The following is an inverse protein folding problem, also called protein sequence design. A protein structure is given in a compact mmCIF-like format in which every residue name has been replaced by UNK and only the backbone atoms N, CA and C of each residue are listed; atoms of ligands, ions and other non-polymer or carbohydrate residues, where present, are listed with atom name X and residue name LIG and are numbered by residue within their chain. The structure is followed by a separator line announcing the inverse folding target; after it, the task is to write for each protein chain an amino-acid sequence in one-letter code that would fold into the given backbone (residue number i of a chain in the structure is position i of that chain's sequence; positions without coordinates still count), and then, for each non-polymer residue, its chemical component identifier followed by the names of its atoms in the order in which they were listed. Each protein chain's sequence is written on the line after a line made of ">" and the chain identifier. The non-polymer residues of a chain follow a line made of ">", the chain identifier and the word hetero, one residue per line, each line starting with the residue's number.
data_IF_007247408070
#
_entry.id   IF_007247408070
#
_cell.length_a   1.000
_cell.length_b   1.000
_cell.length_c   1.000
_cell.angle_alpha   90.00
_cell.angle_beta   90.00
_cell.angle_gamma   90.00
#
_symmetry.space_group_name_H-M   'P 1'
#
loop_
_entity.id
_entity.type
_entity.pdbx_description
1 polymer ?
#
# COMPACT_ATOMS: atom_id res chain seq x y z
N UNK A 1 -25.35 -24.43 4.74
CA UNK A 1 -25.20 -24.12 6.07
C UNK A 1 -26.20 -24.12 7.03
N UNK A 2 -27.24 -23.29 6.91
CA UNK A 2 -28.38 -22.93 7.76
C UNK A 2 -29.56 -24.04 7.95
N UNK A 3 -29.26 -24.92 7.25
CA UNK A 3 -29.80 -26.47 7.58
C UNK A 3 -28.97 -27.51 8.99
N UNK A 4 -27.79 -27.07 8.15
CA UNK A 4 -26.58 -27.58 9.37
C UNK A 4 -26.82 -26.80 10.60
N UNK A 5 -26.89 -25.66 10.87
CA UNK A 5 -26.52 -24.89 11.85
C UNK A 5 -28.35 -25.13 12.84
N UNK A 6 -29.04 -25.18 12.37
CA UNK A 6 -30.32 -25.82 13.06
C UNK A 6 -30.53 -25.36 14.71
N UNK A 7 -30.33 -23.73 14.55
CA UNK A 7 -30.16 -22.85 15.53
C UNK A 7 -29.22 -23.44 16.83
N UNK A 8 -27.94 -24.10 16.53
CA UNK A 8 -27.52 -24.21 17.26
C UNK A 8 -26.36 -23.12 17.33
N UNK A 9 -25.74 -22.30 15.96
CA UNK A 9 -25.23 -21.41 15.59
C UNK A 9 -25.46 -20.79 14.48
N UNK A 10 -25.30 -19.24 14.45
CA UNK A 10 -25.52 -18.25 13.35
C UNK A 10 -24.53 -18.87 12.20
N UNK A 11 -25.52 -18.48 11.23
CA UNK A 11 -24.20 -18.78 9.66
C UNK A 11 -24.11 -17.14 9.39
N UNK A 12 -22.69 -17.57 9.16
CA UNK A 12 -22.08 -15.35 9.08
C UNK A 12 -22.22 -14.95 8.05
N UNK A 13 -22.49 -13.88 7.85
CA UNK A 13 -22.33 -13.16 6.30
C UNK A 13 -20.78 -13.62 5.88
N UNK A 14 -20.73 -13.60 4.52
CA UNK A 14 -19.49 -13.93 3.93
C UNK A 14 -18.68 -12.56 3.68
N UNK A 15 -16.98 -12.32 3.84
CA UNK A 15 -16.64 -11.09 3.55
C UNK A 15 -17.12 -10.64 2.21
N UNK A 16 -17.57 -9.43 2.46
CA UNK A 16 -17.85 -8.55 0.90
C UNK A 16 -16.84 -7.61 0.41
N UNK A 17 -16.04 -7.95 -0.71
CA UNK A 17 -15.42 -7.20 -0.95
C UNK A 17 -16.12 -5.77 -1.62
N UNK A 18 -16.02 -4.59 -2.05
CA UNK A 18 -16.71 -3.18 -2.25
C UNK A 18 -15.75 -2.49 -2.57
N UNK A 19 -16.06 -1.41 -3.59
CA UNK A 19 -15.72 -0.08 -3.71
C UNK A 19 -14.56 0.04 -4.30
N UNK A 20 -13.19 0.84 -4.11
CA UNK A 20 -11.67 0.46 -5.30
C UNK A 20 -11.32 -0.84 -5.06
N UNK A 21 -11.42 -1.83 -4.43
CA UNK A 21 -11.01 -2.66 -4.08
C UNK A 21 -11.28 -4.10 -5.10
N UNK A 22 -12.70 -3.72 -5.49
CA UNK A 22 -13.46 -4.34 -6.47
C UNK A 22 -12.72 -4.02 -8.09
N UNK A 23 -13.06 -2.69 -7.94
CA UNK A 23 -12.20 -1.76 -9.39
C UNK A 23 -11.09 -2.68 -9.38
N UNK A 24 -9.97 -2.59 -8.56
CA UNK A 24 -9.28 -3.31 -8.99
C UNK A 24 -8.61 -4.41 -8.70
N UNK A 25 -9.43 -5.64 -8.32
CA UNK A 25 -9.73 -6.35 -9.07
C UNK A 25 -10.18 -6.93 -10.54
N UNK A 26 -10.69 -6.24 -11.13
CA UNK A 26 -11.80 -6.12 -12.36
C UNK A 26 -11.12 -5.72 -13.10
N UNK A 27 -10.34 -4.39 -13.13
CA UNK A 27 -9.08 -3.78 -13.95
C UNK A 27 -8.00 -3.47 -13.85
N UNK A 28 -7.64 -4.10 -12.49
CA UNK A 28 -5.81 -3.68 -12.17
C UNK A 28 -5.63 -2.36 -11.60
N UNK A 29 -5.17 -2.67 -10.40
CA UNK A 29 -4.46 -1.41 -9.13
C UNK A 29 -3.91 -0.33 -10.00
N UNK A 30 -2.98 -0.51 -11.12
CA UNK A 30 -2.33 1.08 -11.47
C UNK A 30 -3.46 1.54 -12.12
N UNK A 31 -4.22 0.56 -13.20
CA UNK A 31 -5.18 1.85 -13.55
C UNK A 31 -6.33 2.07 -12.59
N UNK A 32 -6.60 1.67 -11.82
CA UNK A 32 -7.74 2.16 -10.71
C UNK A 32 -6.86 3.17 -9.87
N UNK A 33 -5.96 3.28 -9.71
CA UNK A 33 -4.99 4.83 -9.43
C UNK A 33 -4.49 5.64 -9.88
N UNK A 34 -4.41 5.46 -11.63
CA UNK A 34 -4.25 6.41 -12.35
C UNK A 34 -5.09 7.06 -12.90
N UNK A 35 -7.05 6.06 -12.82
CA UNK A 35 -7.97 7.00 -13.02
C UNK A 35 -8.68 7.54 -11.92
N UNK A 36 -8.10 8.05 -10.97
CA UNK A 36 -8.05 8.66 -9.85
C UNK A 36 -7.81 10.32 -10.44
N UNK A 37 -6.69 10.29 -11.22
CA UNK A 37 -6.48 11.05 -11.58
C UNK A 37 -6.90 11.96 -13.03
N UNK A 38 -6.76 10.67 -13.88
CA UNK A 38 -7.01 10.74 -15.61
C UNK A 38 -8.89 10.55 -15.68
N UNK A 39 -9.71 9.86 -15.03
CA UNK A 39 -11.08 9.90 -14.90
C UNK A 39 -11.24 9.80 -14.06
N UNK A 40 -11.40 10.99 -13.18
CA UNK A 40 -12.24 10.81 -11.86
C UNK A 40 -13.50 10.77 -11.34
N UNK A 41 -14.48 11.55 -12.94
CA UNK A 41 -15.62 11.30 -12.82
C UNK A 41 -16.02 10.10 -13.49
N UNK A 42 -15.38 9.41 -14.11
CA UNK A 42 -15.96 7.56 -14.58
C UNK A 42 -15.34 6.94 -13.18
N UNK A 43 -14.22 7.05 -12.64
CA UNK A 43 -13.76 6.66 -11.10
C UNK A 43 -15.34 6.59 -10.36
N UNK A 44 -16.02 7.46 -10.15
CA UNK A 44 -16.89 7.81 -8.98
C UNK A 44 -18.01 6.78 -9.80
N UNK A 45 -18.52 7.44 -11.03
CA UNK A 45 -19.70 6.99 -11.55
C UNK A 45 -19.60 4.95 -11.09
N UNK A 46 -18.19 4.58 -11.62
CA UNK A 46 -18.35 3.21 -11.83
C UNK A 46 -17.80 2.62 -9.83
N UNK A 47 -17.52 3.60 -8.83
CA UNK A 47 -17.37 3.47 -7.23
C UNK A 47 -19.08 3.19 -7.40
N UNK A 48 -19.90 3.82 -7.75
CA UNK A 48 -21.37 4.35 -7.58
C UNK A 48 -21.93 2.76 -8.14
N UNK A 49 -21.83 2.30 -9.27
CA UNK A 49 -22.31 1.03 -9.70
C UNK A 49 -21.55 -0.01 -8.83
N UNK A 50 -20.47 0.20 -8.28
CA UNK A 50 -20.32 -1.32 -7.49
C UNK A 50 -21.22 -1.42 -6.29
N UNK A 51 -21.39 -0.07 -5.52
CA UNK A 51 -21.98 0.48 -4.31
C UNK A 51 -23.31 0.03 -4.40
N UNK A 52 -23.97 0.34 -5.56
CA UNK A 52 -25.08 -0.21 -5.78
C UNK A 52 -25.89 -1.90 -5.78
N UNK A 53 -24.54 -2.23 -6.77
CA UNK A 53 -24.20 -3.74 -6.32
C UNK A 53 -24.07 -4.68 -5.32
N UNK A 54 -23.45 -3.83 -4.75
CA UNK A 54 -23.05 -4.41 -3.39
C UNK A 54 -24.42 -4.52 -2.09
N UNK A 55 -25.36 -3.37 -2.05
CA UNK A 55 -26.15 -3.22 -1.67
C UNK A 55 -27.18 -4.67 -1.83
N UNK A 56 -27.43 -4.79 -3.53
CA UNK A 56 -27.92 -5.99 -3.59
C UNK A 56 -27.59 -7.28 -3.31
N UNK A 57 -26.36 -7.35 -3.41
CA UNK A 57 -25.75 -8.62 -2.79
C UNK A 57 -26.20 -9.19 -1.72
N UNK A 58 -25.58 -7.95 -0.69
CA UNK A 58 -25.97 -7.93 0.96
C UNK A 58 -27.48 -8.09 1.50
N UNK A 59 -28.28 -7.62 0.56
CA UNK A 59 -29.69 -7.97 1.09
C UNK A 59 -30.36 -9.63 0.32
N UNK A 60 -29.36 -9.94 -0.33
CA UNK A 60 -29.98 -11.22 -0.42
C UNK A 60 -29.55 -11.88 0.14
N UNK A 61 -28.08 -11.81 0.48
CA UNK A 61 -27.45 -12.46 1.18
C UNK A 61 -28.21 -12.84 2.88
N UNK A 62 -28.61 -11.80 3.72
CA UNK A 62 -28.83 -11.27 4.40
C UNK A 62 -30.36 -11.87 4.71
N UNK A 63 -31.11 -11.67 3.71
CA UNK A 63 -32.42 -12.40 3.78
C UNK A 63 -32.18 -13.99 4.10
N UNK A 64 -31.24 -14.39 3.42
CA UNK A 64 -30.89 -16.08 3.42
C UNK A 64 -30.56 -16.08 4.80
N UNK A 65 -29.43 -15.74 5.33
CA UNK A 65 -28.63 -16.28 6.35
C UNK A 65 -29.53 -15.44 7.93
N UNK A 66 -30.11 -14.22 7.59
CA UNK A 66 -30.42 -13.70 9.33
C UNK A 66 -31.31 -14.94 10.06
N UNK A 67 -31.51 -14.43 11.28
CA UNK A 67 -32.56 -15.34 12.34
C UNK A 67 -33.11 -14.53 13.13
N UNK A 68 -34.49 -14.07 12.71
CA UNK A 68 -35.37 -13.06 13.27
C UNK A 68 -34.72 -11.64 12.30
N UNK A 69 -34.19 -10.55 12.96
CA UNK A 69 -33.77 -9.99 12.24
C UNK A 69 -31.88 -9.74 12.89
N UNK A 70 -31.37 -10.66 13.62
CA UNK A 70 -30.00 -10.75 14.31
C UNK A 70 -29.47 -11.47 13.05
N UNK A 71 -27.57 -11.00 13.28
CA UNK A 71 -27.29 -12.19 11.81
C UNK A 71 -25.47 -12.10 12.71
N UNK A 72 -24.87 -12.86 12.01
CA UNK A 72 -23.70 -12.75 12.63
C UNK A 72 -22.65 -12.42 11.53
N UNK A 73 -21.18 -11.63 11.12
CA UNK A 73 -20.25 -11.87 10.68
C UNK A 73 -19.05 -12.77 10.77
N UNK A 74 -18.66 -13.37 9.60
CA UNK A 74 -17.87 -14.76 9.85
C UNK A 74 -16.64 -14.29 9.82
N UNK A 75 -16.44 -13.08 9.24
CA UNK A 75 -14.92 -12.69 9.79
C UNK A 75 -15.09 -11.35 11.14
N UNK A 76 -13.94 -11.64 12.06
CA UNK A 76 -14.03 -11.12 13.18
C UNK A 76 -15.11 -12.01 14.24
N UNK A 77 -15.62 -12.26 14.20
CA UNK A 77 -16.81 -13.40 15.25
C UNK A 77 -17.42 -12.41 15.82
N UNK A 78 -17.95 -11.36 14.79
CA UNK A 78 -19.22 -10.51 15.51
C UNK A 78 -20.51 -10.57 15.07
N UNK A 79 -21.28 -10.08 15.65
CA UNK A 79 -23.03 -10.30 15.75
C UNK A 79 -23.23 -8.99 16.29
N UNK A 80 -24.43 -9.25 15.19
CA UNK A 80 -25.39 -7.82 15.64
C UNK A 80 -26.93 -8.30 15.59
N UNK A 81 -28.07 -7.47 16.62
CA UNK A 81 -29.25 -7.97 16.18
C UNK A 81 -30.12 -7.03 15.21
N UNK A 82 -29.21 -6.58 14.15
CA UNK A 82 -29.72 -6.11 13.11
C UNK A 82 -28.50 -6.46 11.59
N UNK A 83 -28.96 -5.80 10.24
CA UNK A 83 -28.26 -5.72 9.53
C UNK A 83 -26.62 -5.26 9.80
N UNK A 84 -25.70 -6.18 9.45
CA UNK A 84 -23.86 -5.47 10.07
C UNK A 84 -23.12 -5.90 9.22
N UNK A 85 -22.51 -5.25 8.69
CA UNK A 85 -21.34 -5.12 8.18
C UNK A 85 -19.92 -5.16 7.92
N UNK A 86 -18.49 -5.47 7.67
CA UNK A 86 -17.41 -5.02 7.69
C UNK A 86 -16.95 -4.18 6.56
N UNK A 87 -16.84 -3.12 6.24
CA UNK A 87 -16.57 -2.59 5.12
C UNK A 87 -15.11 -2.37 5.49
N UNK A 88 -14.15 -2.06 4.16
CA UNK A 88 -12.44 -2.09 4.14
C UNK A 88 -11.97 -0.73 2.63
N UNK A 89 -11.42 -0.61 2.29
CA UNK A 89 -10.77 -0.38 1.52
C UNK A 89 -9.09 -0.57 1.20
N UNK A 90 -8.37 -1.67 1.07
CA UNK A 90 -7.19 -1.81 1.04
C UNK A 90 -6.19 -1.19 0.39
N UNK A 91 -6.85 -0.46 -1.31
CA UNK A 91 -6.20 -0.08 -2.56
C UNK A 91 -5.98 1.65 -2.09
N UNK A 92 -7.13 1.94 -0.89
CA UNK A 92 -6.90 3.35 -0.31
C UNK A 92 -5.43 4.10 0.43
N UNK A 93 -4.85 3.15 0.94
CA UNK A 93 -3.39 2.74 1.35
C UNK A 93 -2.52 3.96 0.12
N UNK A 94 -2.83 3.85 -0.41
CA UNK A 94 -2.01 3.87 -1.82
C UNK A 94 -2.29 5.75 -2.77
N UNK A 95 -3.61 5.92 -1.85
CA UNK A 95 -3.94 7.52 -2.18
C UNK A 95 -4.08 8.35 -1.20
N UNK A 96 -4.11 9.84 -1.59
CA UNK A 96 -4.27 10.76 -0.70
C UNK A 96 -5.30 10.71 0.35
N UNK A 97 -5.36 11.51 1.23
CA UNK A 97 -6.72 11.82 2.36
C UNK A 97 -7.74 12.60 1.61
N UNK A 98 -7.34 13.63 0.77
CA UNK A 98 -7.94 13.88 -0.61
C UNK A 98 -9.00 13.40 -1.25
N UNK A 99 -8.10 12.41 -2.08
CA UNK A 99 -8.83 11.74 -2.90
C UNK A 99 -9.36 10.05 -2.34
N UNK A 100 -9.26 9.91 -0.98
CA UNK A 100 -10.13 8.95 -0.04
C UNK A 100 -11.85 9.87 -0.12
N UNK A 101 -11.15 11.25 0.61
CA UNK A 101 -12.29 11.96 1.20
C UNK A 101 -13.51 11.61 -0.56
N UNK A 102 -12.58 11.62 -1.81
CA UNK A 102 -13.61 11.84 -2.78
C UNK A 102 -14.18 10.73 -3.32
N UNK A 103 -13.59 9.94 -3.16
CA UNK A 103 -13.91 8.20 -3.67
C UNK A 103 -13.99 7.24 -3.24
N UNK A 104 -13.38 7.27 -1.93
CA UNK A 104 -13.98 6.52 -0.96
C UNK A 104 -15.20 6.53 0.41
N UNK A 105 -15.04 7.98 0.87
CA UNK A 105 -15.32 8.27 2.02
C UNK A 105 -17.23 8.14 1.57
N UNK A 106 -17.69 8.60 0.54
CA UNK A 106 -18.66 8.91 0.07
C UNK A 106 -19.36 7.87 0.08
N UNK A 107 -19.04 6.44 -0.37
CA UNK A 107 -19.66 5.18 -0.43
C UNK A 107 -19.57 4.66 0.93
N UNK A 108 -19.08 4.78 1.65
CA UNK A 108 -18.76 4.13 2.85
C UNK A 108 -19.78 4.80 3.48
N UNK A 109 -19.88 6.23 3.75
CA UNK A 109 -21.18 6.70 4.56
C UNK A 109 -22.51 6.46 4.14
N UNK A 110 -22.54 5.85 2.96
CA UNK A 110 -23.68 5.53 1.81
C UNK A 110 -24.30 4.05 2.62
N UNK A 111 -23.20 3.22 3.03
CA UNK A 111 -23.53 1.84 3.68
C UNK A 111 -23.60 1.96 5.04
N UNK A 112 -22.73 2.91 5.78
CA UNK A 112 -23.44 3.11 6.90
C UNK A 112 -24.76 3.55 7.18
N UNK A 113 -25.06 4.40 6.44
CA UNK A 113 -26.43 5.03 6.38
C UNK A 113 -27.42 4.00 6.27
N UNK A 114 -27.42 2.91 5.21
CA UNK A 114 -28.05 1.84 4.98
C UNK A 114 -28.22 0.31 5.74
N UNK A 115 -27.00 0.27 6.39
CA UNK A 115 -26.39 -0.93 7.27
C UNK A 115 -26.44 -0.43 8.88
N UNK A 116 -27.46 -0.96 9.52
CA UNK A 116 -27.53 -0.79 11.25
C UNK A 116 -26.11 -0.34 11.53
N UNK A 117 -25.33 -1.86 11.42
CA UNK A 117 -23.98 -1.76 12.47
C UNK A 117 -23.06 -2.07 11.68
N UNK A 118 -22.17 -1.10 11.33
CA UNK A 118 -20.99 -1.06 10.48
C UNK A 118 -19.28 -1.17 11.36
N UNK A 119 -18.62 -1.78 10.90
CA UNK A 119 -17.14 -1.93 11.51
C UNK A 119 -16.00 -1.92 10.09
N UNK A 120 -15.39 -0.42 10.59
CA UNK A 120 -14.45 -0.28 9.40
C UNK A 120 -13.09 -1.11 9.97
N UNK A 121 -12.66 -1.62 8.86
CA UNK A 121 -11.24 -2.53 8.40
C UNK A 121 -10.42 -1.44 8.38
N UNK A 122 -9.10 -1.43 9.52
CA UNK A 122 -8.34 -0.36 9.35
C UNK A 122 -7.13 -1.16 9.18
N UNK A 123 -6.25 -1.69 8.12
CA UNK A 123 -5.77 -2.31 7.95
C UNK A 123 -4.17 -1.54 7.55
N UNK A 124 -3.23 -1.67 8.46
CA UNK A 124 -1.73 -1.22 8.02
C UNK A 124 -1.58 -0.15 8.77
N UNK A 125 -0.13 0.59 9.36
CA UNK A 125 0.19 1.74 9.18
C UNK A 125 0.10 2.82 8.25
N UNK A 126 -0.29 2.11 6.97
CA UNK A 126 -0.72 2.66 5.70
C UNK A 126 -1.63 3.38 5.45
N UNK A 127 -2.72 2.83 6.06
CA UNK A 127 -3.89 3.11 6.61
C UNK A 127 -4.53 4.20 7.29
N UNK A 128 -3.30 4.28 8.28
CA UNK A 128 -3.78 5.29 9.34
C UNK A 128 -3.87 7.02 9.04
N UNK A 129 -3.26 6.98 8.34
CA UNK A 129 -3.72 8.15 7.43
C UNK A 129 -5.20 9.05 7.20
N UNK A 130 -6.13 7.60 6.80
CA UNK A 130 -7.12 7.83 6.54
C UNK A 130 -8.21 8.19 7.34
N UNK A 131 -7.54 7.55 8.73
CA UNK A 131 -8.59 8.09 10.01
C UNK A 131 -9.34 9.08 10.59
N UNK A 132 -8.46 10.67 9.89
CA UNK A 132 -9.79 11.55 10.23
C UNK A 132 -10.55 11.70 9.53
N UNK A 133 -10.50 11.08 7.95
CA UNK A 133 -11.71 10.85 7.09
C UNK A 133 -12.71 9.62 7.67
N UNK A 134 -12.59 8.55 8.13
CA UNK A 134 -13.47 8.07 9.03
C UNK A 134 -14.15 8.68 9.98
N UNK A 135 -13.07 9.53 10.92
CA UNK A 135 -14.03 10.00 12.42
C UNK A 135 -14.91 10.90 11.87
N UNK A 136 -15.09 11.38 10.58
CA UNK A 136 -15.94 12.57 9.82
C UNK A 136 -17.22 11.44 9.44
N UNK A 137 -17.16 10.30 9.49
CA UNK A 137 -18.42 9.71 9.23
C UNK A 137 -19.40 9.69 10.62
N UNK A 138 -20.37 10.45 10.44
CA UNK A 138 -21.24 10.20 11.93
C UNK A 138 -21.85 8.82 12.24
N UNK A 139 -22.47 8.03 11.52
CA UNK A 139 -22.84 6.87 11.41
C UNK A 139 -22.30 5.62 11.16
N UNK A 140 -20.69 5.63 11.37
CA UNK A 140 -19.49 4.54 11.57
C UNK A 140 -19.83 4.34 12.75
N UNK A 141 -19.67 3.11 13.32
CA UNK A 141 -20.26 2.50 14.17
C UNK A 141 -18.54 2.33 15.33
N UNK A 142 -17.97 1.57 14.59
CA UNK A 142 -16.53 0.72 15.06
C UNK A 142 -15.92 0.58 13.92
N UNK A 143 -14.38 0.70 14.61
CA UNK A 143 -13.06 0.75 13.96
C UNK A 143 -12.22 -0.55 14.33
N UNK A 144 -12.03 -1.23 13.60
CA UNK A 144 -10.99 -2.21 13.46
C UNK A 144 -9.53 -2.06 12.96
N UNK A 145 -8.59 -1.99 14.27
CA UNK A 145 -7.48 -1.91 13.56
C UNK A 145 -6.46 -3.80 13.97
N UNK A 146 -6.37 -3.38 12.56
CA UNK A 146 -5.15 -4.56 12.06
C UNK A 146 -3.52 -3.66 11.60
N UNK A 147 -2.66 -3.85 12.67
CA UNK A 147 -1.30 -3.41 12.49
C UNK A 147 -1.10 -3.68 11.38
N UNK A 148 -0.88 -4.82 10.63
CA UNK A 148 0.04 -5.37 9.42
C UNK A 148 1.31 -6.21 10.30
N UNK A 149 1.83 -6.61 8.74
CA UNK A 149 2.92 -7.77 9.14
C UNK A 149 4.07 -6.96 9.37
N UNK A 150 5.03 -7.13 10.22
CA UNK A 150 5.90 -6.79 10.87
C UNK A 150 5.93 -5.68 12.06
N UNK A 151 4.58 -5.50 12.54
CA UNK A 151 3.93 -4.65 13.46
C UNK A 151 3.65 -5.56 14.69
N UNK A 152 4.36 -4.65 16.29
CA UNK A 152 3.44 -5.56 17.28
C UNK A 152 2.06 -5.69 17.10
N UNK A 153 1.30 -6.72 17.90
CA UNK A 153 0.03 -7.12 17.80
C UNK A 153 -0.93 -5.81 18.30
N UNK A 154 -2.23 -5.92 18.33
CA UNK A 154 -3.63 -5.22 19.09
C UNK A 154 -3.43 -4.62 20.23
N UNK A 155 -2.46 -5.67 21.09
CA UNK A 155 -2.60 -5.10 22.60
C UNK A 155 -1.39 -4.19 22.56
N UNK A 156 -0.63 -3.78 21.98
CA UNK A 156 0.90 -2.97 22.25
C UNK A 156 0.55 -1.67 22.72
N UNK A 157 1.51 -0.96 23.79
CA UNK A 157 1.52 -0.10 23.81
C UNK A 157 1.49 1.15 22.70
N UNK A 158 1.91 0.96 21.48
CA UNK A 158 2.13 1.63 20.24
C UNK A 158 0.82 2.01 19.87
N UNK A 159 -0.25 1.44 20.38
CA UNK A 159 -1.28 1.53 19.57
C UNK A 159 -2.65 2.63 20.24
N UNK A 160 -1.96 2.60 21.58
CA UNK A 160 -2.75 2.94 22.88
C UNK A 160 -2.94 4.18 22.55
N UNK A 161 -2.80 5.35 21.85
CA UNK A 161 -2.80 6.35 21.32
C UNK A 161 -3.53 6.81 20.04
N UNK A 162 -3.90 5.53 19.14
CA UNK A 162 -4.82 5.26 17.81
C UNK A 162 -6.21 5.19 18.88
N UNK A 163 -6.24 4.13 19.78
CA UNK A 163 -7.63 4.00 20.18
C UNK A 163 -8.24 4.71 20.67
N UNK A 164 -7.40 6.08 21.59
CA UNK A 164 -7.85 6.81 22.18
C UNK A 164 -8.42 7.96 21.15
N UNK A 165 -7.67 8.28 20.20
CA UNK A 165 -8.04 9.02 19.43
C UNK A 165 -9.45 8.15 18.42
N UNK A 166 -9.73 7.08 18.02
CA UNK A 166 -11.20 6.21 17.77
C UNK A 166 -12.14 6.48 18.41
N UNK A 167 -11.66 6.05 19.68
CA UNK A 167 -12.68 6.46 21.07
C UNK A 167 -13.39 7.93 21.37
N UNK A 168 -12.46 8.84 21.25
CA UNK A 168 -12.36 10.05 21.56
C UNK A 168 -13.52 10.94 20.01
N UNK A 169 -13.47 10.27 19.09
CA UNK A 169 -14.37 10.55 17.92
C UNK A 169 -15.57 9.84 17.80
N UNK A 170 -15.63 8.97 18.79
CA UNK A 170 -17.39 7.99 18.78
C UNK A 170 -17.39 7.22 18.65
N UNK A 171 -16.44 6.40 18.24
CA UNK A 171 -16.15 5.49 17.51
C UNK A 171 -15.70 4.21 18.56
N UNK A 172 -16.31 3.18 18.02
CA UNK A 172 -15.39 1.78 19.28
C UNK A 172 -14.99 1.16 18.68
N UNK A 173 -13.83 0.70 19.47
CA UNK A 173 -12.27 0.32 19.05
C UNK A 173 -12.42 -1.39 18.98
N UNK A 174 -12.56 -2.14 17.49
CA UNK A 174 -11.57 -3.66 18.11
C UNK A 174 -10.04 -3.85 17.44
N UNK A 175 -9.79 -4.31 18.60
CA UNK A 175 -7.88 -4.48 19.24
C UNK A 175 -8.47 -6.25 18.96
N UNK A 176 -7.73 -6.62 17.81
CA UNK A 176 -7.20 -7.84 17.43
C UNK A 176 -6.23 -8.56 17.76
N UNK A 177 -6.06 -9.85 18.20
CA UNK A 177 -4.99 -10.47 18.98
C UNK A 177 -4.18 -10.00 20.22
N UNK A 178 -5.09 -9.13 21.16
CA UNK A 178 -4.54 -8.76 22.83
C UNK A 178 -4.36 -10.12 23.14
N UNK A 179 -2.55 -10.05 23.42
CA UNK A 179 -2.89 -11.61 24.82
C UNK A 179 -3.01 -11.22 26.34
N UNK A 180 -3.28 -12.45 26.86
CA UNK A 180 -3.71 -12.07 28.42
C UNK A 180 -2.83 -11.03 28.97
N UNK A 181 -1.44 -11.25 28.94
CA UNK A 181 -0.55 -9.73 29.39
C UNK A 181 -0.41 -8.71 29.33
N UNK A 182 -1.18 -8.04 27.94
CA UNK A 182 -1.50 -7.48 27.62
C UNK A 182 -2.90 -6.34 27.83
N UNK A 183 -3.86 -7.10 28.09
CA UNK A 183 -5.15 -6.96 28.55
C UNK A 183 -5.40 -5.70 29.61
N UNK A 184 -5.17 -6.16 30.20
CA UNK A 184 -5.01 -5.14 31.74
C UNK A 184 -4.08 -3.96 31.78
N UNK A 185 -3.03 -3.67 30.93
CA UNK A 185 -2.33 -2.88 30.88
C UNK A 185 -3.11 -1.98 29.53
N UNK A 186 -3.69 -2.78 28.45
CA UNK A 186 -4.66 -1.61 27.50
C UNK A 186 -5.46 -0.73 27.99
N UNK A 187 -6.47 -2.01 29.13
CA UNK A 187 -7.46 -1.47 29.88
C UNK A 187 -7.09 -0.38 30.53
N UNK A 188 -6.25 -0.19 31.44
CA UNK A 188 -5.80 1.06 32.21
C UNK A 188 -5.28 2.30 31.59
N UNK A 189 -5.24 2.24 29.83
CA UNK A 189 -4.87 3.16 29.34
C UNK A 189 -6.07 3.70 28.28
N UNK A 190 -7.14 2.92 27.83
CA UNK A 190 -7.93 3.19 26.87
C UNK A 190 -9.41 2.91 27.91
N UNK A 191 -9.39 2.71 28.77
CA UNK A 191 -10.89 2.43 29.26
C UNK A 191 -11.41 0.78 28.47
N UNK A 192 -12.65 0.47 29.65
CA UNK A 192 -13.43 -0.59 28.29
C UNK A 192 -14.43 -0.08 27.84
N UNK A 193 -14.65 0.71 28.11
CA UNK A 193 -16.43 1.74 26.84
C UNK A 193 -16.29 1.61 25.72
N UNK A 194 -16.98 0.88 24.53
CA UNK A 194 -16.36 0.95 23.52
C UNK A 194 -14.81 0.52 22.98
N UNK A 195 -15.04 -0.59 24.13
CA UNK A 195 -13.57 -1.35 23.11
C UNK A 195 -14.26 -2.98 23.01
N UNK A 196 -13.59 -3.86 21.52
CA UNK A 196 -14.15 -4.82 21.81
C UNK A 196 -12.80 -5.72 21.33
N UNK A 197 -12.31 -6.47 22.15
CA UNK A 197 -10.86 -7.19 21.97
C UNK A 197 -11.54 -8.72 21.42
N UNK A 198 -10.43 -8.88 20.55
CA UNK A 198 -10.27 -10.39 19.53
C UNK A 198 -8.81 -11.02 20.87
N UNK A 199 -9.37 -12.16 21.29
CA UNK A 199 -7.97 -12.98 22.18
C UNK A 199 -8.17 -14.20 21.44
N UNK A 200 -7.09 -14.60 21.40
CA UNK A 200 -7.00 -16.62 21.62
C UNK A 200 -6.57 -17.01 22.84
N UNK A 201 -7.13 -18.22 23.27
CA UNK A 201 -7.01 -18.50 24.50
C UNK A 201 -6.37 -19.99 24.35
N UNK A 202 -5.14 -20.59 25.41
CA UNK A 202 -5.15 -22.18 24.98
C UNK A 202 -5.86 -23.23 25.83
N UNK A 203 -6.23 -22.41 26.77
CA UNK A 203 -7.27 -23.53 27.78
C UNK A 203 -8.09 -22.12 28.91
N UNK A 204 -9.17 -22.70 29.20
CA UNK A 204 -10.76 -22.35 29.99
C UNK A 204 -9.90 -21.48 30.80
N UNK A 205 -8.55 -21.47 31.65
CA UNK A 205 -8.36 -20.56 33.23
C UNK A 205 -7.83 -19.49 32.32
N UNK A 206 -7.55 -19.11 31.24
CA UNK A 206 -6.70 -18.02 30.34
C UNK A 206 -7.92 -17.49 30.28
N UNK A 207 -9.31 -17.70 29.63
CA UNK A 207 -10.75 -17.32 29.62
C UNK A 207 -11.10 -16.67 31.34
N UNK A 208 -11.20 -17.18 32.10
CA UNK A 208 -11.34 -16.97 33.44
C UNK A 208 -10.82 -15.52 34.15
N UNK A 209 -9.44 -16.20 33.63
CA UNK A 209 -8.53 -14.79 34.08
C UNK A 209 -8.66 -13.65 33.46
N UNK A 210 -8.99 -14.00 31.82
CA UNK A 210 -9.39 -12.36 31.13
C UNK A 210 -11.08 -11.50 31.77
N UNK A 211 -11.68 -12.58 31.73
CA UNK A 211 -13.46 -12.50 32.02
C UNK A 211 -13.12 -11.77 33.23
N UNK A 212 -12.11 -12.34 34.68
CA UNK A 212 -11.78 -11.23 36.13
C UNK A 212 -11.21 -10.21 36.09
N UNK A 213 -10.71 -9.95 34.86
CA UNK A 213 -9.71 -8.20 34.45
C UNK A 213 -10.73 -7.95 33.76
N UNK A 214 -11.70 -8.09 33.02
CA UNK A 214 -13.03 -7.63 32.24
C UNK A 214 -13.79 -6.77 32.77
N UNK A 215 -14.37 -7.99 34.05
CA UNK A 215 -15.18 -7.50 35.40
C UNK A 215 -14.76 -6.37 36.09
N UNK A 216 -13.33 -6.07 36.27
CA UNK A 216 -13.14 -4.93 37.07
C UNK A 216 -13.03 -3.88 36.55
N UNK A 217 -13.05 -3.84 35.33
CA UNK A 217 -13.56 -2.62 34.57
C UNK A 217 -14.79 -2.48 33.88
N UNK A 218 -15.89 -3.68 33.91
CA UNK A 218 -17.15 -3.11 33.41
C UNK A 218 -17.79 -3.11 34.71
N UNK A 219 -17.86 -3.25 36.04
CA UNK A 219 -18.63 -3.31 37.30
C UNK A 219 -18.35 -2.08 37.59
N UNK A 220 -17.22 -0.85 37.08
CA UNK A 220 -17.36 0.56 37.50
C UNK A 220 -17.79 1.55 36.99
N UNK A 221 -18.80 1.89 36.66
CA UNK A 221 -19.78 2.74 36.21
C UNK A 221 -19.39 4.05 36.81
N UNK A 222 -18.31 4.80 36.68
CA UNK A 222 -18.21 6.56 37.11
C UNK A 222 -17.51 6.99 36.43
N UNK A 223 -18.32 8.10 35.83
CA UNK A 223 -17.87 9.16 34.82
C UNK A 223 -16.37 9.30 35.13
N UNK A 224 -15.74 9.68 34.27
CA UNK A 224 -14.43 10.40 34.19
C UNK A 224 -14.95 11.83 33.02
N UNK A 225 -14.75 12.76 34.06
CA UNK A 225 -14.49 14.41 33.99
C UNK A 225 -13.63 14.46 32.50
N UNK A 226 -13.64 15.33 31.12
CA UNK A 226 -13.56 15.79 30.81
C UNK A 226 -12.64 16.81 31.34
N UNK A 227 -11.72 17.30 31.35
CA UNK A 227 -11.45 18.73 31.53
C UNK A 227 -9.52 18.44 30.98
N UNK A 228 -9.36 19.74 30.08
CA UNK A 228 -7.68 20.45 30.10
C UNK A 228 -6.65 20.06 29.62
N UNK A 229 -5.79 20.50 29.15
CA UNK A 229 -5.94 21.96 28.22
C UNK A 229 -5.11 21.65 27.05
N UNK A 230 -5.12 21.87 25.78
CA UNK A 230 -4.02 23.60 25.39
C UNK A 230 -2.49 23.86 25.23
N UNK A 231 -1.72 23.75 24.75
CA UNK A 231 -0.87 24.77 24.55
C UNK A 231 0.25 24.53 23.57
N UNK A 232 0.29 24.83 22.32
CA UNK A 232 0.93 26.02 21.88
C UNK A 232 2.65 25.89 21.86
N UNK A 233 3.29 25.91 20.74
CA UNK A 233 3.96 26.98 20.37
C UNK A 233 4.46 26.56 18.89
N UNK A 234 4.51 27.08 18.54
CA UNK A 234 5.62 27.98 17.09
C UNK A 234 7.05 27.94 17.60
N UNK A 235 7.87 27.57 16.42
CA UNK A 235 8.89 29.03 15.67
C UNK A 235 9.29 28.45 14.34
N UNK A 236 9.03 29.59 14.11
CA UNK A 236 9.38 29.88 12.25
C UNK A 236 11.13 30.35 12.37
N UNK A 237 11.64 30.00 11.25
CA UNK A 237 12.50 31.16 10.62
C UNK A 237 13.96 31.31 10.86
N UNK A 238 14.73 31.26 9.97
CA UNK A 238 15.27 31.91 9.36
C UNK A 238 16.94 31.69 8.92
N UNK A 239 17.29 32.01 7.87
CA UNK A 239 18.60 32.01 7.50
C UNK A 239 19.07 31.89 5.53
N UNK A 240 18.82 32.81 5.16
CA UNK A 240 19.41 33.28 3.45
C UNK A 240 20.84 33.22 4.04
N UNK A 241 21.10 33.73 2.49
CA UNK A 241 23.02 33.80 1.98
C UNK A 241 24.43 32.65 2.10
N UNK A 242 24.81 33.01 0.93
CA UNK A 242 25.14 33.52 -0.42
C UNK A 242 25.80 32.85 -1.31
N UNK A 243 25.31 32.88 -2.36
CA UNK A 243 25.83 33.94 -3.64
C UNK A 243 26.94 33.28 -4.69
N UNK A 244 26.74 33.20 -5.84
CA UNK A 244 27.57 33.92 -7.16
C UNK A 244 28.73 32.79 -7.12
N UNK A 245 28.81 31.96 -8.45
CA UNK A 245 29.74 32.01 -9.49
C UNK A 245 29.24 30.99 -10.66
N UNK A 246 28.57 31.12 -11.98
CA UNK A 246 28.71 30.42 -12.86
C UNK A 246 27.47 31.11 -13.78
N UNK A 247 27.80 32.70 -14.00
CA UNK A 247 27.00 32.53 -15.43
C UNK A 247 26.74 32.16 -16.58
N UNK A 248 27.43 30.99 -16.84
CA UNK A 248 27.53 30.42 -17.89
C UNK A 248 26.54 29.27 -18.22
N UNK A 249 27.18 28.66 -17.47
CA UNK A 249 26.70 27.40 -17.15
C UNK A 249 24.65 27.45 -16.77
N UNK A 250 24.42 27.97 -16.76
CA UNK A 250 23.28 28.18 -15.90
C UNK A 250 22.06 28.79 -17.16
N UNK A 251 22.68 29.27 -18.34
CA UNK A 251 21.56 29.52 -19.67
C UNK A 251 21.18 28.59 -20.18
N UNK A 252 21.69 27.23 -20.57
CA UNK A 252 21.65 26.20 -20.63
C UNK A 252 20.57 25.40 -20.15
N UNK A 253 20.75 25.23 -18.56
CA UNK A 253 19.99 24.85 -17.31
C UNK A 253 18.91 25.31 -17.25
N UNK A 254 18.65 26.35 -17.69
CA UNK A 254 17.37 27.06 -17.67
C UNK A 254 16.15 26.73 -19.08
N UNK A 255 16.94 26.34 -19.96
CA UNK A 255 16.00 25.99 -21.17
C UNK A 255 15.17 24.61 -21.18
N UNK A 256 16.04 23.63 -20.35
CA UNK A 256 15.06 22.23 -20.29
C UNK A 256 14.36 21.87 -18.53
N UNK A 257 14.28 23.55 -17.96
CA UNK A 257 13.36 23.17 -16.45
C UNK A 257 12.38 22.96 -17.08
N UNK A 258 11.01 23.29 -17.58
CA UNK A 258 10.26 23.12 -17.90
C UNK A 258 9.93 21.75 -18.54
N UNK A 259 11.12 20.50 -19.04
CA UNK A 259 10.64 19.46 -18.97
C UNK A 259 11.00 18.85 -17.91
N UNK A 260 11.80 18.86 -16.63
CA UNK A 260 11.93 18.66 -15.47
C UNK A 260 10.15 18.86 -14.90
N UNK A 261 9.97 19.84 -14.72
CA UNK A 261 8.51 20.58 -14.30
C UNK A 261 7.79 19.13 -14.75
N UNK A 262 7.40 19.12 -15.91
CA UNK A 262 6.41 18.55 -16.71
C UNK A 262 6.83 17.04 -15.92
N UNK A 263 7.86 16.66 -16.23
CA UNK A 263 7.84 15.18 -15.03
C UNK A 263 7.51 14.89 -14.54
N UNK A 264 8.07 15.92 -13.19
CA UNK A 264 7.53 15.79 -11.76
C UNK A 264 6.35 16.27 -11.67
N UNK A 265 5.00 17.08 -12.51
CA UNK A 265 4.15 16.98 -12.68
C UNK A 265 2.77 16.13 -13.60
N UNK A 266 3.48 14.89 -13.87
CA UNK A 266 2.96 13.75 -14.35
C UNK A 266 2.80 14.27 -15.92
N UNK A 267 2.94 15.36 -16.59
CA UNK A 267 2.44 15.42 -17.81
C UNK A 267 3.14 14.98 -18.94
N UNK A 268 2.23 14.13 -19.78
CA UNK A 268 2.80 13.43 -20.74
C UNK A 268 3.39 14.45 -21.79
N UNK A 269 2.35 14.34 -22.63
CA UNK A 269 2.04 15.68 -23.54
C UNK A 269 3.09 16.82 -23.47
N UNK A 270 3.08 17.35 -22.52
CA UNK A 270 4.62 18.34 -22.19
C UNK A 270 5.53 17.58 -22.22
N UNK A 271 5.81 17.29 -21.96
CA UNK A 271 7.38 16.21 -21.66
C UNK A 271 7.61 15.76 -22.93
N UNK A 272 6.86 15.34 -23.78
CA UNK A 272 6.81 14.94 -25.05
C UNK A 272 8.01 15.96 -26.10
N UNK A 273 6.84 16.79 -25.50
CA UNK A 273 7.17 18.03 -26.78
C UNK A 273 8.27 18.56 -26.50
N UNK A 274 8.49 18.93 -25.16
CA UNK A 274 9.90 19.86 -25.12
C UNK A 274 11.04 18.68 -25.29
N UNK A 275 10.95 17.63 -24.97
CA UNK A 275 12.04 16.68 -25.55
C UNK A 275 12.01 16.58 -26.77
N UNK A 276 11.13 16.53 -27.60
CA UNK A 276 11.27 17.22 -29.23
C UNK A 276 11.94 18.19 -29.10
N UNK A 277 11.89 19.04 -28.75
CA UNK A 277 12.21 20.54 -29.57
C UNK A 277 13.59 20.39 -28.66
N UNK A 278 14.05 19.41 -27.86
CA UNK A 278 15.26 19.72 -27.25
C UNK A 278 16.07 18.84 -27.89
N UNK A 279 15.68 18.12 -29.11
CA UNK A 279 16.47 17.33 -29.99
C UNK A 279 16.35 17.90 -31.49
N UNK A 280 15.34 18.59 -31.71
CA UNK A 280 15.65 19.59 -32.65
C UNK A 280 16.65 20.63 -32.59
N UNK A 281 16.89 21.28 -31.50
CA UNK A 281 17.77 22.05 -31.19
C UNK A 281 18.99 21.28 -30.61
N UNK A 282 19.37 20.53 -31.14
CA UNK A 282 20.88 19.38 -30.84
C UNK A 282 21.26 18.87 -29.58
N UNK A 283 20.21 19.13 -28.44
CA UNK A 283 20.24 18.63 -27.12
C UNK A 283 21.33 17.13 -27.25
N UNK A 284 21.96 16.92 -26.74
CA UNK A 284 22.54 15.41 -26.67
C UNK A 284 21.53 15.45 -25.70
N UNK A 285 21.17 13.83 -26.06
CA UNK A 285 20.31 12.66 -25.35
C UNK A 285 20.57 12.51 -24.49
N UNK A 286 21.62 12.09 -23.78
CA UNK A 286 22.37 11.85 -22.73
C UNK A 286 22.20 13.20 -21.33
N UNK A 287 22.32 14.01 -21.81
CA UNK A 287 22.21 14.97 -21.03
C UNK A 287 21.13 15.50 -20.35
N UNK A 288 20.02 15.26 -21.51
CA UNK A 288 18.28 15.03 -21.17
C UNK A 288 17.98 14.41 -20.01
N UNK A 289 18.88 13.08 -20.16
CA UNK A 289 18.36 12.28 -19.27
C UNK A 289 18.78 12.70 -18.10
N UNK A 290 20.19 12.42 -18.18
CA UNK A 290 20.75 12.30 -16.75
C UNK A 290 20.55 13.57 -15.86
N UNK A 291 20.08 14.65 -16.31
CA UNK A 291 20.02 16.32 -16.24
C UNK A 291 19.29 16.65 -15.69
N UNK A 292 17.70 16.09 -16.17
CA UNK A 292 16.72 16.30 -15.84
C UNK A 292 15.51 15.07 -15.86
N UNK A 293 15.55 14.12 -16.88
CA UNK A 293 14.55 13.02 -16.61
C UNK A 293 14.93 12.08 -15.12
N UNK A 294 16.13 12.12 -14.95
CA UNK A 294 16.50 11.37 -13.66
C UNK A 294 16.01 11.97 -12.30
N UNK A 295 16.84 13.32 -12.74
CA UNK A 295 16.39 13.94 -11.53
C UNK A 295 15.06 14.64 -10.92
N UNK A 296 13.80 14.62 -11.99
CA UNK A 296 12.52 14.89 -11.82
C UNK A 296 12.17 13.60 -11.56
N UNK A 297 12.51 12.33 -11.63
CA UNK A 297 11.79 11.05 -10.88
C UNK A 297 12.53 10.84 -9.38
N UNK A 298 13.80 11.39 -9.22
CA UNK A 298 14.13 11.40 -8.24
C UNK A 298 13.48 12.05 -7.12
N UNK A 299 13.27 13.53 -7.54
CA UNK A 299 12.15 14.49 -6.77
C UNK A 299 11.06 13.83 -6.42
N UNK A 300 10.38 13.00 -7.03
CA UNK A 300 8.74 12.67 -6.71
C UNK A 300 9.29 11.24 -6.06
N UNK A 301 9.95 10.93 -6.56
CA UNK A 301 10.83 9.79 -5.62
C UNK A 301 10.63 10.35 -3.71
N UNK A 302 11.03 11.44 -3.55
CA UNK A 302 11.54 12.10 -2.24
C UNK A 302 10.00 12.48 -2.01
N UNK A 303 9.27 13.49 -2.82
CA UNK A 303 8.26 13.63 -2.50
C UNK A 303 7.53 12.29 -1.64
N UNK A 304 7.40 11.31 -2.58
CA UNK A 304 6.57 10.48 -2.19
C UNK A 304 7.45 9.86 -0.90
N UNK A 305 8.54 9.55 -0.50
CA UNK A 305 8.96 8.76 1.05
C UNK A 305 8.57 10.08 2.09
N UNK A 306 8.17 11.66 1.95
CA UNK A 306 7.95 12.85 2.48
C UNK A 306 6.58 12.77 2.74
N UNK A 307 5.72 11.61 1.98
CA UNK A 307 4.63 11.27 2.29
C UNK A 307 3.51 12.72 1.48
N UNK A 308 4.13 13.44 0.54
CA UNK A 308 3.92 14.82 0.05
C UNK A 308 3.25 14.20 -1.49
N UNK A 309 3.33 13.44 -1.70
CA UNK A 309 3.53 12.35 -2.95
C UNK A 309 2.74 10.64 -2.77
N UNK A 310 1.92 10.49 -3.49
CA UNK A 310 0.62 9.34 -3.57
C UNK A 310 1.20 8.10 -4.78
N UNK A 311 0.83 7.01 -5.02
CA UNK A 311 0.99 6.19 -6.36
C UNK A 311 0.75 6.77 -7.02
N UNK A 312 -0.65 7.21 -7.17
CA UNK A 312 -0.92 8.02 -8.68
C UNK A 312 0.05 9.35 -9.40
N UNK A 313 0.39 9.93 -8.37
CA UNK A 313 1.55 10.59 -8.61
C UNK A 313 2.84 10.18 -9.66
N UNK A 314 3.32 9.26 -8.83
CA UNK A 314 4.34 8.63 -9.28
C UNK A 314 4.26 7.81 -10.81
N UNK A 315 2.99 6.86 -10.44
CA UNK A 315 2.74 6.19 -11.83
C UNK A 315 2.33 8.06 -12.95
N UNK A 316 1.99 8.76 -13.14
CA UNK A 316 1.88 9.77 -14.26
C UNK A 316 3.40 10.24 -14.10
N UNK A 317 4.20 10.53 -13.35
CA UNK A 317 5.46 11.00 -13.76
C UNK A 317 6.71 10.01 -14.19
N UNK A 318 6.09 8.29 -14.32
CA UNK A 318 6.78 7.64 -14.87
C UNK A 318 6.33 7.41 -16.03
N UNK A 319 5.16 7.85 -16.56
CA UNK A 319 4.39 8.01 -17.65
C UNK A 319 5.01 8.76 -18.16
N UNK A 320 5.09 10.08 -17.83
CA UNK A 320 5.54 11.48 -18.68
C UNK A 320 7.26 10.74 -19.00
N UNK A 321 7.88 10.41 -18.14
CA UNK A 321 9.47 10.27 -18.34
C UNK A 321 9.28 9.19 -19.48
N UNK A 322 8.44 8.05 -19.36
CA UNK A 322 8.75 6.81 -20.43
C UNK A 322 8.55 7.22 -22.13
N UNK A 323 7.17 8.36 -22.10
CA UNK A 323 7.08 8.90 -23.28
C UNK A 323 8.18 9.99 -23.77
N UNK A 324 8.81 10.75 -23.01
CA UNK A 324 9.67 11.61 -23.31
C UNK A 324 11.00 10.82 -23.79
N UNK A 325 11.63 9.52 -22.97
CA UNK A 325 12.60 8.62 -23.80
C UNK A 325 12.17 8.22 -24.56
N UNK A 326 11.28 7.48 -25.12
CA UNK A 326 10.84 6.69 -26.37
C UNK A 326 11.62 7.79 -27.62
N UNK A 327 11.25 8.90 -27.43
CA UNK A 327 11.89 9.94 -28.09
C UNK A 327 13.27 9.79 -28.59
N UNK A 328 14.30 9.49 -27.50
CA UNK A 328 15.32 9.41 -27.50
C UNK A 328 16.46 8.30 -27.82
N UNK A 329 15.42 6.89 -27.15
CA UNK A 329 16.18 6.06 -27.72
C UNK A 329 16.67 5.59 -29.26
N UNK A 330 15.92 5.98 -30.27
CA UNK A 330 16.48 5.57 -31.42
C UNK A 330 18.03 6.54 -31.87
N UNK A 331 18.05 7.44 -31.40
CA UNK A 331 19.45 8.60 -31.40
C UNK A 331 20.15 8.05 -30.23
N UNK A 332 20.16 7.30 -29.49
CA UNK A 332 20.97 6.48 -28.76
C UNK A 332 21.34 5.56 -28.87
N UNK A 333 20.96 4.57 -30.04
CA UNK A 333 21.50 3.83 -31.01
C UNK A 333 22.62 3.19 -31.36
N UNK A 334 23.54 3.75 -30.71
CA UNK A 334 25.48 4.25 -31.54
C UNK A 334 25.96 3.67 -30.81
N UNK A 335 25.35 4.33 -29.18
CA UNK A 335 26.08 4.27 -28.09
C UNK A 335 25.55 3.33 -26.68
N UNK A 336 26.74 2.79 -26.56
CA UNK A 336 26.36 1.30 -25.43
C UNK A 336 25.26 1.66 -24.67
N UNK A 337 24.20 0.59 -24.96
CA UNK A 337 23.02 0.53 -23.87
C UNK A 337 22.10 1.84 -23.06
N UNK A 338 21.22 2.34 -23.33
CA UNK A 338 20.56 3.41 -23.09
C UNK A 338 19.51 3.26 -22.02
N UNK A 339 19.57 2.07 -21.68
CA UNK A 339 19.20 1.70 -20.20
C UNK A 339 20.17 1.14 -19.12
N UNK A 340 19.96 1.78 -17.91
CA UNK A 340 20.52 2.04 -17.04
C UNK A 340 21.09 0.53 -16.84
N UNK A 341 20.09 -0.71 -16.37
CA UNK A 341 20.26 -2.56 -16.87
C UNK A 341 18.93 -2.88 -17.12
N UNK A 342 18.89 -4.10 -17.23
CA UNK A 342 17.51 -4.87 -17.69
C UNK A 342 17.13 -5.65 -15.88
N UNK A 343 15.91 -5.42 -15.82
CA UNK A 343 15.28 -6.44 -14.53
C UNK A 343 14.35 -7.16 -14.89
N UNK A 344 14.22 -8.20 -14.79
CA UNK A 344 13.27 -9.59 -14.58
C UNK A 344 13.04 -9.48 -13.60
N UNK A 345 11.39 -9.10 -13.10
CA UNK A 345 10.40 -9.07 -11.95
C UNK A 345 9.82 -10.24 -12.00
N UNK A 346 9.28 -11.21 -10.59
CA UNK A 346 8.58 -11.85 -11.00
C UNK A 346 7.64 -11.99 -9.50
N UNK A 347 6.61 -12.57 -9.44
CA UNK A 347 6.26 -13.16 -7.80
C UNK A 347 6.36 -14.80 -8.18
N UNK A 348 6.60 -15.10 -6.64
CA UNK A 348 7.20 -16.37 -6.49
C UNK A 348 6.01 -17.34 -6.76
N UNK A 349 6.63 -18.75 -7.31
CA UNK A 349 5.25 -19.57 -7.20
C UNK A 349 4.75 -20.03 -5.46
N UNK A 350 2.80 -20.50 -5.91
CA UNK A 350 2.12 -20.10 -4.88
C UNK A 350 1.93 -18.86 -4.45
N UNK A 351 2.17 -17.99 -4.76
CA UNK A 351 2.19 -16.43 -4.77
C UNK A 351 1.41 -15.56 -5.59
N UNK A 352 -0.19 -15.17 -5.25
CA UNK A 352 -0.29 -14.62 -6.32
C UNK A 352 -0.82 -13.02 -6.44
N UNK A 353 -0.17 -12.26 -5.01
CA UNK A 353 0.06 -10.71 -4.76
C UNK A 353 0.91 -10.17 -5.87
N UNK A 354 0.08 -9.35 -6.10
CA UNK A 354 1.34 -8.38 -7.39
C UNK A 354 1.22 -6.52 -7.36
N UNK A 355 -0.15 -6.64 -6.29
CA UNK A 355 0.57 -5.00 -6.24
C UNK A 355 1.33 -4.26 -5.79
N UNK A 356 2.25 -4.76 -4.64
CA UNK A 356 3.85 -4.45 -4.71
C UNK A 356 4.82 -4.48 -5.84
N UNK A 357 4.36 -5.78 -6.07
CA UNK A 357 5.61 -5.91 -7.28
C UNK A 357 5.02 -5.03 -8.57
N UNK A 358 4.07 -5.10 -8.79
CA UNK A 358 3.73 -4.02 -10.00
C UNK A 358 4.16 -2.79 -9.90
N UNK A 359 4.25 -2.01 -8.77
CA UNK A 359 4.44 -0.56 -8.21
C UNK A 359 5.72 -0.53 -8.68
N UNK A 360 7.12 -1.72 -7.92
CA UNK A 360 7.99 -1.75 -8.21
C UNK A 360 8.51 -1.68 -9.45
N UNK A 361 7.76 -2.65 -10.08
CA UNK A 361 8.44 -2.45 -11.71
C UNK A 361 8.19 -1.35 -12.15
N UNK A 362 6.83 -0.39 -12.29
CA UNK A 362 6.27 0.92 -12.59
C UNK A 362 7.25 2.02 -12.14
N UNK A 363 8.22 1.59 -10.89
CA UNK A 363 8.95 3.08 -10.31
C UNK A 363 10.17 2.25 -11.03
N UNK A 364 11.03 1.34 -11.62
CA UNK A 364 12.04 0.63 -11.91
C UNK A 364 11.88 1.41 -12.90
N UNK A 365 11.01 0.94 -13.71
CA UNK A 365 11.19 1.83 -15.39
C UNK A 365 10.92 2.76 -15.78
N UNK A 366 10.46 4.14 -14.38
CA UNK A 366 10.20 4.87 -14.74
C UNK A 366 11.65 6.04 -14.10
N UNK A 367 12.29 5.24 -13.53
CA UNK A 367 13.83 5.32 -12.96
C UNK A 367 15.25 5.10 -14.48
N UNK A 368 14.26 4.50 -15.50
CA UNK A 368 15.01 4.46 -16.50
C UNK A 368 15.78 3.20 -17.10
N UNK A 369 15.23 1.90 -16.04
CA UNK A 369 15.46 0.47 -16.02
C UNK A 369 14.47 -0.37 -17.48
N UNK A 370 15.02 -1.43 -17.88
CA UNK A 370 14.25 -2.10 -19.21
C UNK A 370 13.67 -3.31 -18.18
N UNK A 371 12.04 -3.47 -17.84
CA UNK A 371 11.77 -4.46 -16.80
C UNK A 371 10.91 -4.79 -17.49
N UNK A 372 11.60 -5.94 -17.33
CA UNK A 372 10.91 -7.12 -17.82
C UNK A 372 9.68 -8.22 -16.81
N UNK A 373 8.42 -7.73 -16.77
CA UNK A 373 7.25 -8.69 -15.81
C UNK A 373 6.86 -9.40 -16.41
N UNK A 374 7.02 -10.63 -15.29
CA UNK A 374 6.82 -12.11 -16.19
C UNK A 374 5.63 -12.80 -15.46
N UNK A 375 5.17 -12.19 -14.59
CA UNK A 375 3.73 -12.00 -13.99
C UNK A 375 3.91 -12.80 -12.24
N UNK A 376 3.08 -13.45 -12.06
CA UNK A 376 2.47 -14.28 -10.74
C UNK A 376 2.96 -15.50 -10.84
N UNK A 377 3.05 -16.56 -9.69
CA UNK A 377 2.58 -17.56 -9.59
C UNK A 377 4.13 -18.14 -10.63
N UNK A 378 5.31 -17.69 -10.14
CA UNK A 378 6.45 -17.72 -11.50
C UNK A 378 7.15 -19.02 -10.82
N UNK A 379 7.47 -20.10 -11.64
CA UNK A 379 8.36 -21.19 -11.25
C UNK A 379 9.55 -20.82 -11.35
N UNK A 380 10.89 -21.67 -10.68
CA UNK A 380 12.28 -21.68 -10.93
C UNK A 380 12.32 -21.38 -12.30
N UNK A 381 11.99 -22.56 -12.81
CA UNK A 381 12.33 -22.71 -14.62
C UNK A 381 11.96 -21.07 -15.20
N UNK A 382 11.16 -20.73 -15.19
CA UNK A 382 10.28 -19.45 -15.80
C UNK A 382 11.33 -18.40 -14.93
N UNK A 383 11.82 -18.41 -14.01
CA UNK A 383 13.15 -17.27 -13.52
C UNK A 383 14.12 -17.24 -14.17
N UNK A 384 14.65 -18.62 -14.56
CA UNK A 384 16.30 -19.12 -15.10
C UNK A 384 15.77 -18.69 -16.85
N UNK A 385 15.00 -19.27 -17.34
CA UNK A 385 14.70 -18.89 -18.37
C UNK A 385 14.26 -17.37 -18.73
N UNK A 386 13.93 -16.35 -18.18
CA UNK A 386 13.43 -15.35 -18.43
C UNK A 386 14.91 -14.33 -18.15
N UNK A 387 15.23 -14.78 -16.91
CA UNK A 387 17.03 -14.13 -16.87
C UNK A 387 17.87 -14.39 -18.21
N UNK A 388 17.77 -15.66 -18.40
CA UNK A 388 18.80 -16.32 -19.83
C UNK A 388 18.84 -14.89 -21.12
N UNK A 389 16.71 -15.38 -21.34
CA UNK A 389 16.74 -14.75 -22.57
C UNK A 389 17.09 -13.11 -22.91
N UNK A 390 16.59 -12.45 -21.57
CA UNK A 390 16.65 -11.32 -21.66
C UNK A 390 18.59 -10.46 -21.34
N UNK A 391 19.07 -11.83 -20.72
CA UNK A 391 20.21 -11.17 -20.53
C UNK A 391 20.08 -10.19 -18.73
N UNK A 392 19.37 -10.39 -18.08
CA UNK A 392 19.12 -9.48 -17.10
C UNK A 392 20.39 -9.57 -16.13
N UNK A 393 20.17 -8.04 -15.63
CA UNK A 393 21.38 -7.65 -15.00
C UNK A 393 20.95 -7.89 -13.68
N UNK A 394 19.52 -8.25 -13.20
CA UNK A 394 18.90 -8.18 -12.13
C UNK A 394 17.38 -9.11 -11.99
N UNK A 395 17.87 -9.72 -10.94
CA UNK A 395 16.81 -10.49 -11.07
C UNK A 395 15.70 -10.62 -9.61
N UNK A 396 14.69 -9.30 -9.81
CA UNK A 396 13.52 -9.30 -8.70
C UNK A 396 12.89 -10.08 -8.41
N UNK A 397 12.27 -10.80 -7.27
CA UNK A 397 11.70 -11.75 -6.47
C UNK A 397 10.61 -11.03 -5.57
N UNK A 398 9.02 -11.29 -5.48
CA UNK A 398 8.05 -10.83 -4.51
C UNK A 398 7.92 -11.50 -4.16
N UNK A 399 7.22 -11.73 -2.92
CA UNK A 399 6.17 -13.10 -1.77
C UNK A 399 6.02 -12.13 -0.55
N UNK A 400 4.31 -11.99 -0.47
CA UNK A 400 3.52 -11.39 0.12
C UNK A 400 3.50 -12.93 1.93
N UNK A 401 3.72 -13.61 1.49
CA UNK A 401 3.51 -15.00 2.90
C UNK A 401 4.55 -15.27 2.97
N UNK A 402 4.28 -15.92 4.24
CA UNK A 402 5.84 -16.60 4.82
C UNK A 402 5.92 -17.73 4.47
N UNK A 403 4.81 -18.39 3.94
CA UNK A 403 4.87 -19.75 3.21
C UNK A 403 5.67 -19.66 1.53
N UNK A 404 5.22 -18.58 1.24
CA UNK A 404 5.83 -18.65 0.00
C UNK A 404 7.35 -18.11 -0.63
N UNK A 405 8.03 -16.95 0.79
CA UNK A 405 8.97 -16.57 0.32
C UNK A 405 9.83 -17.56 0.32
N UNK A 406 10.00 -18.48 1.11
CA UNK A 406 11.26 -20.18 1.01
C UNK A 406 11.19 -20.22 -0.62
N UNK A 407 10.16 -20.07 -1.25
CA UNK A 407 10.64 -20.37 -2.28
C UNK A 407 11.60 -19.66 -3.42
N UNK A 408 12.11 -18.45 -2.69
CA UNK A 408 13.16 -17.48 -3.22
C UNK A 408 14.42 -18.48 -3.72
N UNK A 409 14.28 -18.87 -2.31
CA UNK A 409 15.92 -19.65 -1.90
C UNK A 409 15.72 -20.95 -3.79
N UNK A 410 14.67 -21.79 -3.58
CA UNK A 410 14.77 -22.32 -4.50
C UNK A 410 15.11 -21.76 -6.10
N UNK A 411 14.67 -20.73 -6.24
CA UNK A 411 15.03 -19.93 -7.14
C UNK A 411 16.47 -19.73 -7.05
N UNK A 412 16.82 -18.94 -6.08
CA UNK A 412 18.54 -19.11 -6.33
C UNK A 412 19.38 -19.99 -6.51
N UNK A 413 18.86 -21.33 -5.72
CA UNK A 413 19.43 -22.44 -6.27
C UNK A 413 19.82 -22.87 -7.23
N UNK A 414 18.50 -22.81 -8.50
CA UNK A 414 18.18 -23.08 -9.76
C UNK A 414 19.09 -21.83 -10.65
N UNK A 415 19.33 -21.17 -10.06
CA UNK A 415 20.61 -20.06 -10.88
C UNK A 415 21.95 -20.48 -11.02
N UNK A 416 21.86 -21.19 -9.12
CA UNK A 416 23.34 -21.69 -9.59
C UNK A 416 23.50 -22.93 -10.05
N UNK A 417 22.90 -23.58 -10.57
CA UNK A 417 22.49 -25.08 -10.96
C UNK A 417 22.41 -24.49 -12.75
N UNK A 418 21.88 -23.52 -13.27
CA UNK A 418 21.81 -22.83 -14.28
C UNK A 418 23.63 -22.60 -14.72
N UNK A 419 24.35 -22.39 -13.74
CA UNK A 419 25.62 -21.99 -13.91
C UNK A 419 25.63 -20.09 -14.26
N UNK A 420 24.61 -19.59 -13.97
CA UNK A 420 24.43 -17.69 -14.21
C UNK A 420 23.87 -17.41 -12.51
N UNK A 421 24.22 -17.82 -11.58
CA UNK A 421 24.19 -17.14 -10.57
C UNK A 421 25.06 -15.83 -10.35
N UNK A 422 25.90 -16.09 -10.92
CA UNK A 422 27.05 -15.04 -10.80
C UNK A 422 27.35 -14.11 -11.72
N UNK A 423 26.00 -13.99 -12.80
CA UNK A 423 26.27 -13.53 -14.14
C UNK A 423 24.62 -12.52 -13.55
N UNK A 424 23.74 -12.07 -12.93
CA UNK A 424 22.44 -11.78 -12.69
C UNK A 424 22.63 -11.40 -10.85
N UNK A 425 22.24 -10.17 -10.57
CA UNK A 425 22.36 -9.71 -9.18
C UNK A 425 20.94 -9.88 -8.74
N UNK A 426 20.53 -10.59 -7.62
CA UNK A 426 19.40 -10.91 -6.89
C UNK A 426 18.84 -10.33 -5.83
N UNK A 427 17.15 -9.49 -5.97
CA UNK A 427 16.96 -8.49 -4.95
C UNK A 427 15.72 -9.13 -4.89
N UNK A 428 15.59 -9.49 -3.74
CA UNK A 428 14.26 -9.49 -2.90
C UNK A 428 13.39 -8.81 -2.16
N UNK A 429 11.99 -8.70 -1.95
CA UNK A 429 10.90 -7.74 -1.25
C UNK A 429 9.72 -8.44 -1.07
N UNK A 430 8.56 -7.78 -0.72
CA UNK A 430 7.54 -8.55 -0.29
C UNK A 430 7.70 -8.07 1.89
N UNK A 431 6.47 -8.08 1.96
CA UNK A 431 5.79 -7.73 3.31
C UNK A 431 6.46 -9.13 4.44
N UNK A 432 6.87 -10.10 4.19
CA UNK A 432 7.34 -11.14 5.09
C UNK A 432 8.49 -11.30 4.84
N UNK A 433 8.91 -10.42 3.92
CA UNK A 433 10.98 -10.82 3.99
C UNK A 433 11.75 -9.65 4.71
N UNK A 434 12.79 -10.21 4.89
CA UNK A 434 13.97 -9.17 5.83
C UNK A 434 15.04 -9.33 5.01
N UNK A 435 15.99 -8.41 5.50
CA UNK A 435 17.37 -8.22 5.53
C UNK A 435 18.06 -9.32 5.81
N UNK A 436 17.50 -10.19 6.93
CA UNK A 436 18.06 -11.14 7.95
C UNK A 436 18.05 -12.33 7.02
N UNK A 437 16.99 -12.44 5.86
CA UNK A 437 16.64 -13.58 5.14
C UNK A 437 17.06 -13.61 3.85
N UNK A 438 17.12 -12.22 3.31
CA UNK A 438 17.89 -11.91 2.22
C UNK A 438 19.37 -12.71 2.42
N UNK A 439 20.24 -11.93 3.25
CA UNK A 439 21.52 -12.58 3.74
C UNK A 439 21.47 -14.11 4.15
N UNK A 440 20.44 -14.37 4.61
CA UNK A 440 20.31 -16.33 4.52
C UNK A 440 20.61 -17.02 3.34
N UNK A 441 19.56 -16.45 2.25
CA UNK A 441 19.41 -17.40 1.29
C UNK A 441 20.57 -16.64 0.21
N UNK A 442 21.58 -16.05 0.27
CA UNK A 442 22.58 -15.05 -0.70
C UNK A 442 21.72 -14.63 -1.64
N UNK A 443 20.99 -13.56 -1.37
CA UNK A 443 20.38 -12.86 -2.39
C UNK A 443 21.47 -11.00 -2.29
N UNK A 444 21.56 -10.41 -3.28
CA UNK A 444 22.54 -9.69 -3.06
C UNK A 444 21.94 -8.26 -2.82
N UNK A 445 20.65 -7.61 -2.72
CA UNK A 445 19.83 -7.12 -2.06
C UNK A 445 18.56 -7.55 -1.76
N UNK A 446 17.81 -6.79 -0.68
CA UNK A 446 16.91 -6.29 -0.24
C UNK A 446 15.99 -5.03 -0.22
N UNK A 447 14.49 -4.80 -0.55
CA UNK A 447 14.32 -3.58 -0.03
C UNK A 447 12.81 -3.96 0.82
N UNK A 448 12.38 -3.33 1.52
CA UNK A 448 11.23 -3.11 1.98
C UNK A 448 10.26 -2.22 1.45
N UNK A 449 10.10 -1.30 0.78
CA UNK A 449 9.55 -0.48 -0.12
C UNK A 449 9.29 -0.11 -1.51
N UNK A 450 9.03 -0.02 -1.92
CA UNK A 450 9.05 0.81 -4.18
C UNK A 450 10.36 1.45 -4.07
N UNK A 451 10.83 2.53 -2.88
CA UNK A 451 11.64 3.71 -3.16
C UNK A 451 12.93 2.62 -2.65
N UNK A 452 13.23 2.09 -1.69
CA UNK A 452 14.32 1.81 -1.60
C UNK A 452 14.61 1.12 -3.07
N UNK A 453 13.56 0.04 -2.86
CA UNK A 453 13.55 -0.72 -4.11
C UNK A 453 14.75 -0.40 -5.42
N UNK A 454 14.40 0.75 -5.85
CA UNK A 454 15.15 1.89 -6.81
C UNK A 454 16.73 2.01 -6.46
N UNK A 455 16.63 2.47 -5.26
CA UNK A 455 17.61 3.17 -4.51
C UNK A 455 18.85 1.59 -4.68
N UNK A 456 18.14 0.38 -4.00
CA UNK A 456 19.18 -1.07 -4.13
C UNK A 456 19.38 -1.39 -5.74
N UNK A 457 18.53 -1.30 -6.35
CA UNK A 457 18.80 -1.47 -8.06
C UNK A 457 20.06 -0.64 -8.61
N UNK A 458 19.96 0.67 -8.38
CA UNK A 458 20.84 1.91 -8.81
C UNK A 458 22.09 0.94 -7.99
N UNK A 459 22.27 0.72 -7.36
CA UNK A 459 23.52 0.16 -6.47
C UNK A 459 23.83 -0.95 -6.89
N UNK A 460 23.28 -1.98 -6.77
CA UNK A 460 23.72 -3.30 -7.51
C UNK A 460 24.42 -3.00 -8.87
N UNK A 461 23.77 -2.48 -9.98
CA UNK A 461 24.41 -2.14 -11.33
C UNK A 461 26.17 -1.12 -10.72
N UNK A 462 25.56 0.19 -10.38
CA UNK A 462 26.78 0.66 -9.85
C UNK A 462 28.10 -0.71 -9.46
N UNK A 463 27.72 -1.37 -8.48
CA UNK A 463 28.88 -2.13 -7.95
C UNK A 463 29.26 -3.38 -9.23
N UNK A 464 28.84 -3.51 -10.39
CA UNK A 464 28.61 -4.47 -11.48
C UNK A 464 29.89 -3.94 -12.37
N UNK A 465 30.48 -3.15 -12.27
CA UNK A 465 32.08 -2.13 -12.99
C UNK A 465 33.14 -2.05 -12.32
#
# INVERSE_FOLDING_TARGET
>A
CKAKANGHYFVGMPDLMEGLDVLAALKGTDRVLLDTVMQPEILEQQMQQINDIYFKVFDELYDIIREGDEMAFCYFSSWAPGKMSKLQSDISTMISQDDYRRFVQPFIREQCQKIDYTLYHLDGVGAMHHLPALLEIEELNAIQWTPGVGEPQGGSPKWYDLYKKILAGGKSVMACWVTLDELKPLLDHIGADGVHLEMDFHNEKEVEQAMRIVEEYTGSSTAVNTNEHQQDADLAATGQERICIREEQHREEDKLKPLYEAIVAGKLEPAVEITRQAIAEGVAPQMIINNYMIKAMGEVGQRFQDGKAFVPQLLMAGRAMKGALELLKPLLAGSASTTIGKIVIGTVKGDLHDIGKNLVASMLEGCGFEVINIGIDVTCDKFVEAVKENHADILCMSALLTTTMTYMKEVIQALEEAGIRNQVKVMIGGAPVSQGFADEIGADGYSDNANTAVAVAKELIGNKK
#
